data_IF_089326373176
#
_entry.id   IF_089326373176
#
_cell.length_a   1.000
_cell.length_b   1.000
_cell.length_c   1.000
_cell.angle_alpha   90.00
_cell.angle_beta   90.00
_cell.angle_gamma   90.00
#
_symmetry.space_group_name_H-M   'P 1'
#
loop_
_entity.id
_entity.type
_entity.pdbx_description
1 polymer ?
#
# COMPACT_ATOMS: atom_id res chain seq x y z
N UNK A 1 -23.84 -7.13 -2.83
CA UNK A 1 -22.98 -6.48 -1.86
C UNK A 1 -21.85 -6.66 -2.45
N UNK A 2 -21.16 -5.25 -2.59
CA UNK A 2 -19.74 -5.37 -2.35
C UNK A 2 -19.15 -5.36 -1.47
N UNK A 3 -18.60 -6.40 -0.91
CA UNK A 3 -17.71 -6.56 -0.06
C UNK A 3 -16.39 -5.36 0.50
N UNK A 4 -16.28 -5.17 1.65
CA UNK A 4 -15.16 -3.96 2.04
C UNK A 4 -14.30 -4.26 0.90
N UNK A 5 -13.09 -3.35 -0.02
CA UNK A 5 -12.21 -3.08 -0.57
C UNK A 5 -11.03 -3.75 0.35
N UNK A 6 -10.79 -4.90 -0.46
CA UNK A 6 -9.45 -5.48 -0.30
C UNK A 6 -8.15 -4.25 -0.29
N UNK A 7 -7.41 -4.82 1.28
CA UNK A 7 -6.42 -3.66 1.01
C UNK A 7 -5.34 -4.85 1.91
N UNK A 8 -4.21 -3.85 1.96
CA UNK A 8 -3.30 -4.17 2.44
C UNK A 8 -3.14 -3.84 4.31
N UNK A 9 -3.19 -4.49 5.46
CA UNK A 9 -3.11 -4.34 6.50
C UNK A 9 -1.96 -3.75 7.18
N UNK A 10 -2.19 -2.54 7.29
CA UNK A 10 -0.74 -2.00 8.29
C UNK A 10 -0.63 -2.55 9.62
N UNK A 11 0.68 -2.91 10.40
CA UNK A 11 1.00 -3.29 11.55
C UNK A 11 0.58 -2.24 12.40
N UNK A 12 -0.02 -3.45 13.64
CA UNK A 12 -0.41 -2.64 14.74
C UNK A 12 -1.95 -2.07 15.01
N UNK A 13 -2.41 -2.06 13.16
CA UNK A 13 -3.93 -1.48 13.13
C UNK A 13 -3.76 0.08 12.89
N UNK A 14 -2.70 0.65 12.31
CA UNK A 14 -2.54 1.81 11.58
C UNK A 14 -3.13 1.94 10.27
N UNK A 15 -4.38 1.27 9.80
CA UNK A 15 -4.98 1.17 9.11
C UNK A 15 -4.84 0.15 7.51
N UNK A 16 -5.20 0.69 6.66
CA UNK A 16 -4.80 -0.02 5.58
C UNK A 16 -3.58 0.63 4.12
N UNK A 17 -2.91 -0.11 3.78
CA UNK A 17 -2.09 0.02 2.35
C UNK A 17 -3.27 0.08 1.20
N UNK A 18 -2.67 0.91 0.05
CA UNK A 18 -3.08 0.11 -1.26
C UNK A 18 -2.38 -1.31 -1.69
N UNK A 19 -3.11 -2.68 -2.39
CA UNK A 19 -2.40 -3.56 -2.39
C UNK A 19 -1.65 -3.35 -3.78
N UNK A 20 -0.96 -4.26 -4.01
CA UNK A 20 -0.43 -4.28 -5.85
C UNK A 20 -1.37 -5.06 -6.61
N UNK A 21 -1.48 -3.80 -7.81
CA UNK A 21 -2.16 -3.86 -8.62
C UNK A 21 -1.53 -4.10 -10.38
N UNK A 22 -2.14 -4.91 -10.74
CA UNK A 22 -1.50 -5.17 -12.27
C UNK A 22 -2.22 -3.75 -13.46
N UNK A 23 -1.51 -3.66 -14.33
CA UNK A 23 -1.59 -2.87 -15.49
C UNK A 23 -3.54 -2.89 -16.03
N UNK A 24 -4.13 -3.70 -15.39
CA UNK A 24 -5.51 -3.28 -15.44
C UNK A 24 -6.29 -2.52 -14.39
N UNK A 25 -5.53 -2.81 -13.03
CA UNK A 25 -5.94 -2.09 -11.85
C UNK A 25 -6.90 -3.05 -11.09
N UNK A 26 -6.20 -4.48 -11.34
CA UNK A 26 -6.50 -5.66 -10.81
C UNK A 26 -5.97 -5.65 -9.50
N UNK A 27 -6.34 -6.44 -8.51
CA UNK A 27 -5.47 -6.92 -7.32
C UNK A 27 -4.62 -8.21 -8.03
N UNK A 28 -2.79 -7.79 -7.41
CA UNK A 28 -2.36 -9.20 -7.94
C UNK A 28 -2.75 -10.35 -6.42
N UNK A 29 -3.02 -11.44 -7.08
CA UNK A 29 -3.18 -12.56 -5.82
C UNK A 29 -1.77 -13.02 -5.75
N UNK A 30 -1.50 -13.75 -4.40
CA UNK A 30 -0.39 -14.67 -4.62
C UNK A 30 -0.92 -15.94 -3.35
N UNK A 31 -0.33 -17.00 -3.84
CA UNK A 31 -0.26 -17.98 -3.21
C UNK A 31 1.29 -18.37 -1.81
N UNK A 32 1.48 -18.56 -0.83
CA UNK A 32 2.51 -18.64 0.33
C UNK A 32 3.35 -19.47 -0.38
N UNK A 33 3.04 -20.63 -0.99
CA UNK A 33 4.10 -21.40 -0.88
C UNK A 33 4.06 -21.80 -2.48
N UNK A 34 3.05 -21.66 -3.31
CA UNK A 34 3.18 -22.50 -5.22
C UNK A 34 3.27 -20.87 -6.10
N UNK A 35 2.78 -19.43 -5.82
CA UNK A 35 2.92 -18.39 -6.50
C UNK A 35 3.44 -16.93 -5.55
N UNK A 36 4.62 -16.97 -4.92
CA UNK A 36 4.94 -16.08 -3.94
C UNK A 36 5.06 -14.76 -4.99
N UNK A 37 5.01 -13.69 -4.25
CA UNK A 37 5.10 -11.93 -4.34
C UNK A 37 6.11 -11.11 -5.13
N UNK A 38 5.91 -10.36 -5.70
CA UNK A 38 7.86 -9.93 -6.64
C UNK A 38 8.11 -9.64 -5.59
N UNK A 39 9.12 -8.95 -5.99
CA UNK A 39 10.44 -8.83 -5.37
C UNK A 39 9.96 -7.11 -4.50
N UNK A 40 10.09 -7.42 -2.85
CA UNK A 40 9.88 -5.80 -2.25
C UNK A 40 8.52 -5.40 -1.92
N UNK A 41 7.31 -6.99 -2.22
CA UNK A 41 6.32 -7.21 -2.04
C UNK A 41 6.45 -8.79 -0.52
N UNK A 42 4.94 -8.74 -0.01
CA UNK A 42 4.45 -9.85 0.90
C UNK A 42 3.44 -10.43 0.49
N UNK A 43 3.15 -11.64 0.65
CA UNK A 43 1.88 -12.38 0.71
C UNK A 43 1.09 -12.41 1.76
N UNK A 44 0.27 -11.66 1.59
CA UNK A 44 -0.78 -10.99 3.22
C UNK A 44 -1.70 -12.21 2.86
N UNK A 45 -2.33 -13.22 3.70
CA UNK A 45 -3.27 -13.95 3.50
C UNK A 45 -4.64 -13.51 4.02
N UNK A 46 -5.72 -13.69 3.21
CA UNK A 46 -7.41 -12.83 3.05
C UNK A 46 -7.50 -13.99 3.98
N UNK A 47 -8.63 -13.35 5.08
CA UNK A 47 -9.55 -14.42 5.76
C UNK A 47 -10.99 -14.22 5.04
N UNK A 48 -11.24 -15.66 4.22
CA UNK A 48 -12.39 -15.54 4.11
C UNK A 48 -12.75 -15.63 2.28
N UNK A 49 -11.77 -14.79 1.81
CA UNK A 49 -11.48 -14.88 0.29
C UNK A 49 -10.23 -16.11 -0.32
N UNK A 50 -10.12 -17.38 -0.63
CA UNK A 50 -9.45 -17.93 -0.85
C UNK A 50 -10.05 -19.25 -2.48
N UNK A 51 -9.26 -19.53 -2.75
CA UNK A 51 -9.22 -20.35 -4.50
C UNK A 51 -8.66 -21.71 -4.11
N UNK A 52 -8.46 -22.38 -4.62
CA UNK A 52 -7.55 -23.36 -4.93
C UNK A 52 -6.09 -22.92 -5.63
N UNK A 53 -6.14 -21.52 -5.92
CA UNK A 53 -5.41 -20.90 -6.92
C UNK A 53 -4.51 -19.92 -6.11
N UNK A 54 -5.15 -19.55 -4.71
CA UNK A 54 -4.81 -18.19 -4.24
C UNK A 54 -5.17 -17.93 -2.95
N UNK A 55 -4.48 -17.53 -2.33
CA UNK A 55 -4.62 -17.59 -0.96
C UNK A 55 -4.55 -16.46 0.19
N UNK A 56 -4.04 -15.48 -0.62
CA UNK A 56 -3.51 -14.00 -0.36
C UNK A 56 -3.33 -12.72 -1.42
N UNK A 57 -3.21 -11.89 -0.34
CA UNK A 57 -3.08 -10.49 -1.86
C UNK A 57 -1.51 -10.40 -1.38
N UNK A 58 -0.86 -9.76 -3.10
CA UNK A 58 0.51 -8.94 -2.49
C UNK A 58 0.65 -7.25 -2.13
N UNK A 59 1.57 -7.06 -1.28
CA UNK A 59 1.17 -6.20 -0.34
C UNK A 59 2.66 -5.17 -0.28
N UNK A 60 2.76 -4.42 -0.11
CA UNK A 60 4.12 -3.76 -0.51
C UNK A 60 4.94 -3.81 0.84
N UNK A 61 6.23 -4.19 1.02
CA UNK A 61 6.91 -3.88 2.07
C UNK A 61 7.30 -2.83 2.74
N UNK A 62 7.86 -2.70 3.88
CA UNK A 62 8.61 -1.48 4.74
C UNK A 62 9.05 -0.64 3.67
N UNK A 63 10.58 -1.73 2.81
CA UNK A 63 11.02 -0.92 2.54
C UNK A 63 10.31 0.00 0.59
N UNK A 64 9.27 -0.65 0.20
CA UNK A 64 8.49 0.64 -0.66
C UNK A 64 7.91 1.39 0.19
N UNK A 65 6.93 1.15 0.77
CA UNK A 65 5.85 1.93 1.85
C UNK A 65 6.98 3.23 2.39
N UNK A 66 7.94 3.47 2.64
CA UNK A 66 8.83 4.02 3.31
C UNK A 66 10.00 4.75 2.11
N UNK A 67 10.32 4.29 0.84
CA UNK A 67 10.95 4.54 -0.41
C UNK A 67 10.57 6.32 -0.38
N UNK A 68 11.55 7.22 -0.70
CA UNK A 68 11.35 8.69 -1.00
C UNK A 68 11.80 8.45 -2.82
N UNK A 69 11.40 7.46 -3.47
CA UNK A 69 11.98 7.67 -4.49
C UNK A 69 10.65 7.30 -5.31
N UNK A 70 9.66 6.45 -4.47
CA UNK A 70 8.37 5.54 -4.94
C UNK A 70 7.20 6.84 -5.05
N UNK A 71 7.51 7.46 -6.04
CA UNK A 71 6.38 7.59 -6.80
C UNK A 71 5.07 8.65 -6.09
N UNK A 72 5.52 9.57 -5.09
CA UNK A 72 4.81 10.89 -4.68
C UNK A 72 4.97 11.60 -5.83
N UNK A 73 4.09 11.78 -7.19
CA UNK A 73 4.05 12.57 -7.58
C UNK A 73 3.42 13.47 -7.15
N UNK A 74 3.97 14.83 -6.51
CA UNK A 74 3.99 15.88 -5.63
C UNK A 74 2.54 16.49 -7.13
N UNK A 75 1.12 16.04 -7.10
CA UNK A 75 1.00 16.67 -8.65
C UNK A 75 0.01 17.90 -8.48
N UNK A 76 -0.24 18.48 -9.65
CA UNK A 76 -0.24 19.84 -9.28
C UNK A 76 -1.90 19.73 -9.11
N UNK A 77 -2.15 18.90 -9.37
CA UNK A 77 -3.99 18.57 -9.54
C UNK A 77 -4.33 17.60 -7.93
N UNK A 78 -3.19 17.39 -6.88
CA UNK A 78 -4.10 16.71 -5.69
C UNK A 78 -5.10 17.73 -4.36
N UNK A 79 -5.63 16.94 -4.26
CA UNK A 79 -6.58 17.76 -3.44
C UNK A 79 -7.15 17.41 -2.09
N UNK A 80 -6.57 16.04 -1.94
CA UNK A 80 -6.39 15.08 -0.74
C UNK A 80 -5.48 15.22 0.17
N UNK A 81 -5.41 16.25 1.30
CA UNK A 81 -4.34 15.77 1.96
C UNK A 81 -3.89 14.97 2.62
N UNK A 82 -2.54 14.23 2.55
CA UNK A 82 -2.05 13.39 3.31
C UNK A 82 -0.30 13.25 3.30
N UNK A 83 0.16 11.99 4.09
CA UNK A 83 1.57 12.38 4.30
C UNK A 83 2.22 11.28 3.81
N UNK A 84 3.47 12.00 3.24
CA UNK A 84 4.69 10.82 2.53
C UNK A 84 5.73 10.65 3.52
N UNK A 85 6.96 9.71 3.45
CA UNK A 85 8.17 9.72 3.83
C UNK A 85 9.23 10.30 2.98
N UNK A 86 10.08 11.01 3.39
CA UNK A 86 11.00 11.89 2.21
C UNK A 86 12.09 11.20 2.91
N UNK A 87 12.34 10.10 3.57
CA UNK A 87 13.66 9.86 3.62
C UNK A 87 14.45 10.41 4.98
N UNK A 88 13.56 10.80 5.80
CA UNK A 88 14.00 11.89 6.57
C UNK A 88 12.95 11.87 8.19
N UNK A 89 11.93 12.56 7.41
CA UNK A 89 10.39 12.78 7.64
C UNK A 89 9.33 12.34 7.08
N UNK A 90 7.85 12.55 8.32
CA UNK A 90 6.93 12.87 6.91
C UNK A 90 6.13 13.69 6.68
N UNK A 91 6.11 14.32 5.23
CA UNK A 91 5.45 15.31 4.98
C UNK A 91 4.14 15.26 4.46
N UNK A 92 3.50 16.55 4.62
CA UNK A 92 2.08 16.35 3.93
C UNK A 92 2.39 16.89 2.76
N UNK A 93 1.39 16.32 1.98
CA UNK A 93 0.98 16.50 0.12
C UNK A 93 -0.18 16.29 0.16
N UNK A 94 -0.37 17.25 -1.24
CA UNK A 94 -1.32 17.10 -1.76
C UNK A 94 -1.65 15.51 -2.70
N UNK A 95 -2.64 14.90 -2.22
CA UNK A 95 -2.93 13.48 -2.90
C UNK A 95 -3.72 13.82 -4.06
N UNK A 96 -3.57 12.79 -5.41
CA UNK A 96 -4.43 12.30 -6.39
C UNK A 96 -4.65 10.72 -6.24
N UNK A 97 -5.64 10.41 -5.90
CA UNK A 97 -6.47 9.27 -6.18
C UNK A 97 -6.62 8.78 -7.57
N UNK A 98 -6.43 9.25 -8.29
CA UNK A 98 -6.67 9.10 -9.56
C UNK A 98 -5.82 8.76 -10.57
N UNK A 99 -4.50 9.29 -10.07
CA UNK A 99 -3.36 9.72 -10.51
C UNK A 99 -1.86 8.50 -9.73
N UNK A 100 -2.18 8.52 -8.76
CA UNK A 100 -0.93 8.39 -7.77
C UNK A 100 -1.48 7.04 -6.86
N UNK A 101 -0.92 5.99 -7.18
CA UNK A 101 -1.10 5.20 -6.15
C UNK A 101 -0.07 3.90 -5.67
N UNK A 102 0.84 5.39 -4.95
CA UNK A 102 2.42 5.02 -4.16
C UNK A 102 2.00 4.47 -3.00
N UNK A 103 2.75 2.93 -2.34
CA UNK A 103 2.19 2.59 -1.12
C UNK A 103 2.50 3.32 0.05
N UNK A 104 3.73 4.74 -0.35
CA UNK A 104 4.40 5.93 0.60
C UNK A 104 3.23 6.82 0.48
N UNK A 105 1.78 6.74 1.04
CA UNK A 105 0.89 7.36 1.04
C UNK A 105 0.02 6.96 2.24
N UNK A 106 -0.10 8.22 3.15
CA UNK A 106 -0.33 7.94 4.27
C UNK A 106 -1.75 8.93 4.81
N UNK A 107 -2.80 8.29 5.94
CA UNK A 107 -3.60 9.06 6.15
C UNK A 107 -3.21 10.70 7.01
N UNK A 108 -2.24 9.88 8.14
CA UNK A 108 -2.19 10.73 8.94
C UNK A 108 -0.77 10.88 9.26
N UNK A 109 0.21 12.12 9.62
CA UNK A 109 1.53 11.92 10.14
C UNK A 109 1.41 11.44 10.98
N UNK A 110 1.10 10.91 12.30
CA UNK A 110 1.07 9.69 13.34
C UNK A 110 1.37 8.39 12.49
N UNK A 111 0.81 8.15 11.75
CA UNK A 111 1.18 6.53 10.68
C UNK A 111 2.16 6.33 10.12
N UNK A 112 2.59 7.56 9.35
CA UNK A 112 3.40 7.71 8.32
C UNK A 112 5.26 7.81 9.11
N UNK A 113 4.75 8.71 10.63
CA UNK A 113 6.03 8.13 11.71
C UNK A 113 6.60 6.95 12.42
N UNK A 114 5.11 6.12 12.88
CA UNK A 114 5.00 5.17 13.64
C UNK A 114 5.75 4.14 12.47
N UNK A 115 5.49 4.22 11.37
CA UNK A 115 5.81 3.13 10.50
C UNK A 115 7.07 3.19 9.74
N UNK A 116 7.57 4.30 9.51
CA UNK A 116 8.47 4.62 8.96
C UNK A 116 10.20 5.26 9.57
N UNK A 117 9.67 5.82 10.72
CA UNK A 117 10.77 6.49 12.01
C UNK A 117 11.13 5.38 12.52
N UNK A 118 10.21 4.71 13.08
CA UNK A 118 10.02 3.87 14.40
C UNK A 118 10.53 2.23 13.62
#
# INVERSE_FOLDING_TARGET
>A
MIGPPLTCPLPDGAGFRVLLKDEDNSAIYCDSEKKPCPKHYECIQTIGQFSSEWNGVCCPRKEVSCSPDDGVELDIDGWLPRWYYDGKKCREFMWNPNLAHSPNTYVTKEHCESYCID
#
